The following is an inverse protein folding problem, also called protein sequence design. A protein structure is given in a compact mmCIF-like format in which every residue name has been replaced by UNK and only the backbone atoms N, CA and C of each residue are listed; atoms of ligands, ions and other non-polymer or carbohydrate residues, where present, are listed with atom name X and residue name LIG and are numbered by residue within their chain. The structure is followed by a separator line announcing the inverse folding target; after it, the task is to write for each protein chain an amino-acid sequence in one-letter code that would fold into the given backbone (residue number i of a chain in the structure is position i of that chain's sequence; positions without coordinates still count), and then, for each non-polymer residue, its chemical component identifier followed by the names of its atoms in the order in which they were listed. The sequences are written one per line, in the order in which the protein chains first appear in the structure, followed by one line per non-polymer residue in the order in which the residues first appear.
data_IF_628288878452
#
_entry.id   IF_628288878452
#
_cell.length_a   1.000
_cell.length_b   1.000
_cell.length_c   1.000
_cell.angle_alpha   90.00
_cell.angle_beta   90.00
_cell.angle_gamma   90.00
#
_symmetry.space_group_name_H-M   'P 1'
#
loop_
_entity.id
_entity.type
_entity.pdbx_description
1 polymer ?
#
# COMPACT_ATOMS: atom_id res chain seq x y z
N UNK A 1 14.81 10.36 21.67
CA UNK A 1 15.39 9.33 20.62
C UNK A 1 14.65 7.98 20.77
N UNK A 2 14.21 8.07 19.83
CA UNK A 2 13.27 6.69 19.23
C UNK A 2 14.10 5.38 19.07
N UNK A 3 14.43 4.65 19.67
CA UNK A 3 14.87 3.49 19.75
C UNK A 3 14.21 3.14 18.42
N UNK A 4 15.06 2.86 17.43
CA UNK A 4 15.08 1.86 16.01
C UNK A 4 15.43 0.60 16.80
N UNK A 5 13.81 -0.18 17.14
CA UNK A 5 14.18 -1.27 17.23
C UNK A 5 14.70 -2.51 15.96
N UNK A 6 15.38 -2.84 16.11
CA UNK A 6 15.85 -3.62 15.11
C UNK A 6 14.47 -4.52 14.28
N UNK A 7 14.52 -4.81 12.95
CA UNK A 7 13.50 -5.60 12.54
C UNK A 7 13.68 -6.64 12.84
N UNK A 8 12.85 -7.76 13.13
CA UNK A 8 13.24 -8.84 13.30
C UNK A 8 13.10 -9.61 12.08
N UNK A 9 14.82 -10.31 12.18
CA UNK A 9 15.01 -11.11 10.59
C UNK A 9 14.08 -12.22 10.12
N UNK A 10 13.45 -12.77 11.56
CA UNK A 10 12.53 -14.03 11.23
C UNK A 10 11.28 -13.72 10.08
N UNK A 11 10.48 -12.65 10.46
CA UNK A 11 9.40 -12.14 10.15
C UNK A 11 9.55 -11.82 8.58
N UNK A 12 10.92 -11.55 8.44
CA UNK A 12 11.48 -11.18 6.82
C UNK A 12 11.99 -12.30 6.24
N UNK A 13 11.72 -13.75 6.57
CA UNK A 13 12.60 -14.79 6.34
C UNK A 13 11.53 -15.67 5.21
N UNK A 14 11.82 -15.11 3.37
CA UNK A 14 10.81 -16.04 3.14
C UNK A 14 11.17 -15.35 1.64
N UNK A 15 10.61 -16.19 0.33
CA UNK A 15 11.11 -16.13 -0.65
C UNK A 15 10.20 -14.90 -1.38
N UNK A 16 9.20 -14.20 -0.87
CA UNK A 16 8.77 -13.39 -1.08
C UNK A 16 9.73 -11.85 -0.42
N UNK A 17 10.13 -11.99 0.05
CA UNK A 17 11.27 -10.82 0.45
C UNK A 17 12.77 -10.75 -0.18
N UNK A 18 12.99 -9.87 -0.65
CA UNK A 18 14.15 -9.50 -1.67
C UNK A 18 15.59 -8.43 -0.86
N UNK A 19 16.79 -8.95 -0.74
CA UNK A 19 17.25 -7.54 -0.52
C UNK A 19 16.75 -5.99 -1.07
N UNK A 20 16.59 -6.02 -2.27
CA UNK A 20 16.06 -4.25 -2.52
C UNK A 20 14.56 -4.42 -2.11
N UNK A 21 13.88 -5.28 -1.73
CA UNK A 21 12.59 -4.98 -1.06
C UNK A 21 12.49 -4.36 0.45
N UNK A 22 13.35 -5.09 1.28
CA UNK A 22 14.00 -5.27 2.72
C UNK A 22 14.95 -3.14 2.42
N UNK A 23 15.67 -3.15 1.58
CA UNK A 23 16.36 -1.29 1.92
C UNK A 23 14.94 -0.67 1.31
N UNK A 24 14.25 -0.79 0.33
CA UNK A 24 13.13 -0.22 0.45
C UNK A 24 12.00 0.57 1.45
N UNK A 25 12.06 -1.21 2.38
CA UNK A 25 11.09 -1.01 3.23
C UNK A 25 11.60 0.13 4.63
N UNK A 26 13.28 0.28 4.63
CA UNK A 26 14.13 1.67 5.40
C UNK A 26 13.56 2.73 5.41
N UNK A 27 12.89 3.13 3.65
CA UNK A 27 12.42 4.83 3.86
C UNK A 27 10.82 4.60 3.08
N UNK A 28 10.65 3.17 3.55
CA UNK A 28 9.15 3.42 2.72
C UNK A 28 8.08 4.07 3.47
N UNK A 29 8.11 4.11 4.50
CA UNK A 29 7.65 5.43 5.67
C UNK A 29 7.18 6.66 5.31
N UNK A 30 8.20 7.47 4.96
CA UNK A 30 8.36 8.52 3.87
C UNK A 30 7.16 8.63 2.97
N UNK A 31 7.19 7.58 2.33
CA UNK A 31 6.63 7.33 0.69
C UNK A 31 5.22 7.31 0.67
N UNK A 32 4.43 8.38 0.68
CA UNK A 32 2.81 8.28 0.36
C UNK A 32 2.27 8.26 -0.95
N UNK A 33 2.96 7.61 -1.82
CA UNK A 33 2.61 7.51 -3.41
C UNK A 33 1.61 6.31 -3.28
N UNK A 34 0.36 6.15 -2.44
CA UNK A 34 -1.02 4.81 -2.71
C UNK A 34 -1.11 4.52 -3.89
N UNK A 35 -0.53 4.91 -4.72
CA UNK A 35 -1.14 4.55 -6.28
C UNK A 35 0.03 4.94 -7.27
N UNK A 36 -0.51 4.52 -8.51
CA UNK A 36 0.63 4.97 -9.78
C UNK A 36 0.58 6.12 -9.59
N UNK A 37 -0.38 6.80 -9.77
CA UNK A 37 -0.92 8.04 -10.82
C UNK A 37 -1.89 8.73 -9.57
N UNK A 38 -1.87 10.07 -9.28
CA UNK A 38 -2.30 11.15 -8.52
C UNK A 38 -3.58 11.60 -9.86
N UNK A 39 -4.72 11.32 -9.70
CA UNK A 39 -5.58 11.49 -10.79
C UNK A 39 -6.70 12.94 -10.33
N UNK A 40 -6.60 13.15 -8.93
CA UNK A 40 -7.23 14.46 -8.25
C UNK A 40 -6.88 14.21 -7.00
N UNK A 41 -7.04 16.17 -6.64
CA UNK A 41 -6.98 16.26 -5.35
C UNK A 41 -7.68 17.50 -4.71
N UNK A 42 -8.54 17.70 -3.90
CA UNK A 42 -9.46 18.86 -3.64
C UNK A 42 -8.65 19.01 -2.05
N UNK A 43 -9.63 20.09 -1.72
CA UNK A 43 -9.60 20.01 0.09
C UNK A 43 -10.06 19.44 0.82
N UNK A 44 -10.86 17.98 0.25
CA UNK A 44 -11.33 16.74 1.19
C UNK A 44 -10.47 16.15 0.74
N UNK A 45 -10.53 15.66 -0.30
CA UNK A 45 -9.87 14.17 -0.86
C UNK A 45 -8.65 14.24 -2.29
N UNK A 46 -7.71 12.91 -1.84
CA UNK A 46 -6.80 12.95 -2.85
C UNK A 46 -7.46 11.40 -3.55
N UNK A 47 -7.22 11.38 -5.07
CA UNK A 47 -7.94 10.22 -5.32
C UNK A 47 -6.44 9.19 -6.53
N UNK A 48 -6.24 8.65 -6.30
CA UNK A 48 -5.63 8.15 -6.87
C UNK A 48 -5.78 6.56 -7.73
N UNK A 49 -4.92 6.48 -8.97
CA UNK A 49 -5.45 4.99 -9.84
C UNK A 49 -4.11 4.06 -9.32
N UNK A 50 -4.48 3.36 -9.09
CA UNK A 50 -3.39 2.01 -9.19
C UNK A 50 -3.51 0.85 -11.02
N UNK A 51 -2.46 1.10 -11.47
CA UNK A 51 -2.43 0.42 -12.67
C UNK A 51 -1.82 -1.09 -12.86
N UNK A 52 -1.80 -2.23 -13.06
CA UNK A 52 -0.67 -2.83 -13.06
C UNK A 52 -0.60 -4.19 -13.99
N UNK A 53 0.06 -3.92 -14.88
CA UNK A 53 0.52 -5.65 -15.91
C UNK A 53 0.86 -6.81 -14.70
N UNK A 54 0.50 -7.77 -14.85
CA UNK A 54 0.55 -9.22 -14.94
C UNK A 54 2.20 -8.96 -14.77
N UNK A 55 2.60 -9.10 -12.94
CA UNK A 55 3.81 -9.09 -12.49
C UNK A 55 4.74 -7.88 -12.05
N UNK A 56 3.57 -6.44 -12.85
CA UNK A 56 3.92 -5.34 -12.06
C UNK A 56 3.72 -5.00 -10.57
N UNK A 57 4.03 -3.98 -9.99
CA UNK A 57 4.15 -3.68 -7.94
C UNK A 57 3.95 -2.55 -7.88
N UNK A 58 3.59 -1.96 -7.22
CA UNK A 58 3.33 -0.75 -6.42
C UNK A 58 4.23 -1.05 -5.07
N UNK A 59 5.36 -0.39 -5.34
CA UNK A 59 6.29 -0.58 -4.46
C UNK A 59 6.03 0.24 -3.10
N UNK A 60 6.44 -0.59 -2.18
CA UNK A 60 6.40 -0.12 -0.62
C UNK A 60 5.56 1.64 -0.14
N UNK A 61 4.80 1.31 -0.04
CA UNK A 61 3.91 3.02 0.62
C UNK A 61 3.71 2.77 1.52
N UNK A 62 3.13 3.93 2.40
CA UNK A 62 2.51 4.18 3.93
C UNK A 62 1.14 5.10 3.78
N UNK A 63 0.22 4.35 3.95
CA UNK A 63 -1.30 5.18 4.36
C UNK A 63 -0.90 5.33 5.75
N UNK A 64 -1.35 6.91 5.77
CA UNK A 64 -1.30 7.62 7.04
C UNK A 64 -2.58 8.24 7.04
N UNK A 65 -3.83 8.13 6.28
CA UNK A 65 -5.01 8.73 6.22
C UNK A 65 -6.21 8.11 6.10
N UNK A 66 -7.51 7.87 6.61
CA UNK A 66 -8.57 7.16 6.05
C UNK A 66 -8.38 7.19 5.01
N UNK A 67 -8.65 5.85 4.42
CA UNK A 67 -8.86 6.21 2.75
C UNK A 67 -9.73 4.73 2.54
N UNK A 68 -10.28 4.60 1.61
CA UNK A 68 -10.65 3.31 1.07
C UNK A 68 -10.55 3.00 -0.66
N UNK A 69 -10.04 1.63 -0.86
CA UNK A 69 -10.08 1.41 -2.33
C UNK A 69 -11.34 0.12 -2.82
N UNK A 70 -11.65 0.93 -4.47
CA UNK A 70 -12.47 0.04 -5.23
C UNK A 70 -11.14 -0.76 -6.08
N UNK A 71 -11.66 -2.12 -6.43
CA UNK A 71 -11.12 -2.71 -7.67
C UNK A 71 -11.63 -2.83 -8.48
N UNK A 72 -11.25 -2.14 -9.44
CA UNK A 72 -11.96 -1.76 -10.90
C UNK A 72 -12.07 -2.71 -12.31
N UNK A 73 -11.01 -3.77 -11.62
CA UNK A 73 -10.64 -4.73 -12.58
C UNK A 73 -10.92 -6.00 -11.49
N UNK A 74 -11.25 -7.52 -12.13
CA UNK A 74 -10.57 -8.58 -11.33
C UNK A 74 -9.28 -8.85 -11.77
N UNK A 75 -8.83 -10.06 -10.50
CA UNK A 75 -7.56 -10.26 -10.70
C UNK A 75 -7.17 -10.93 -9.07
N UNK A 76 -5.55 -10.84 -9.50
CA UNK A 76 -4.87 -11.51 -7.88
C UNK A 76 -3.81 -10.51 -7.75
N UNK A 77 -3.93 -10.41 -6.43
CA UNK A 77 -2.48 -9.93 -5.85
C UNK A 77 -1.88 -10.26 -4.63
N UNK A 78 -0.21 -10.03 -4.00
CA UNK A 78 0.55 -10.30 -3.31
C UNK A 78 0.79 -9.15 -2.06
N UNK A 79 0.29 -8.79 -1.08
CA UNK A 79 0.85 -7.66 -0.43
C UNK A 79 1.91 -7.94 0.50
N UNK A 80 2.96 -7.75 0.92
CA UNK A 80 4.36 -7.54 1.96
C UNK A 80 3.58 -6.68 2.59
N UNK A 81 3.93 -6.85 3.98
CA UNK A 81 3.64 -5.51 5.25
C UNK A 81 5.10 -5.60 6.16
N UNK A 82 4.71 -4.00 6.18
CA UNK A 82 6.32 -4.08 7.10
C UNK A 82 5.85 -4.63 8.64
N UNK A 83 5.21 -5.62 8.89
CA UNK A 83 5.25 -6.41 10.42
C UNK A 83 5.66 -7.38 9.80
N UNK A 84 6.68 -7.64 8.32
CA UNK A 84 6.41 -9.42 7.79
C UNK A 84 5.48 -9.96 7.29
N UNK A 85 4.66 -9.46 7.97
CA UNK A 85 3.35 -10.95 6.97
C UNK A 85 3.09 -10.30 5.26
N UNK A 86 2.76 -11.14 4.98
CA UNK A 86 2.56 -12.03 3.69
C UNK A 86 1.22 -12.08 3.14
N UNK A 87 0.43 -11.42 2.37
CA UNK A 87 -1.04 -11.85 2.13
C UNK A 87 -1.44 -11.62 0.69
N UNK A 88 -2.05 -13.02 0.12
CA UNK A 88 -2.43 -13.21 -1.19
C UNK A 88 -4.15 -12.86 -1.35
N UNK A 89 -4.82 -12.71 -2.00
CA UNK A 89 -5.95 -12.54 -2.24
C UNK A 89 -6.58 -12.48 -3.78
N UNK A 90 -7.81 -13.08 -4.01
CA UNK A 90 -8.20 -12.32 -5.23
C UNK A 90 -9.36 -11.40 -5.45
N UNK A 91 -9.62 -10.74 -6.16
CA UNK A 91 -10.05 -9.48 -6.01
C UNK A 91 -11.45 -9.65 -7.57
N UNK A 92 -12.70 -9.55 -7.12
CA UNK A 92 -14.02 -9.57 -8.30
C UNK A 92 -14.11 -7.95 -8.02
N UNK A 93 -14.55 -7.67 -9.26
CA UNK A 93 -14.62 -5.88 -9.25
C UNK A 93 -15.44 -5.22 -8.59
N UNK A 94 -15.64 -4.85 -7.95
CA UNK A 94 -16.11 -4.03 -7.01
C UNK A 94 -15.89 -3.93 -5.57
N UNK A 95 -14.75 -5.29 -5.45
CA UNK A 95 -14.21 -5.55 -4.08
C UNK A 95 -13.84 -4.24 -3.54
N UNK A 96 -14.25 -3.56 -2.40
CA UNK A 96 -13.67 -2.24 -1.36
C UNK A 96 -13.61 -2.57 -0.29
N UNK A 97 -12.44 -2.07 0.16
CA UNK A 97 -11.79 -2.12 1.69
C UNK A 97 -12.13 -0.39 2.28
N UNK A 98 -12.30 -0.35 3.73
CA UNK A 98 -12.22 0.94 4.02
C UNK A 98 -11.45 1.06 5.32
N UNK A 99 -10.09 1.97 5.27
CA UNK A 99 -9.66 1.71 6.21
C UNK A 99 -9.34 2.93 7.33
N UNK A 100 -9.08 3.28 8.49
CA UNK A 100 -9.07 4.34 8.88
C UNK A 100 -8.02 4.23 10.03
N UNK A 101 -7.21 5.35 10.47
CA UNK A 101 -5.86 5.24 11.47
C UNK A 101 -5.98 6.73 12.33
N UNK A 102 -5.75 6.51 13.17
CA UNK A 102 -5.82 7.21 15.06
C UNK A 102 -4.22 8.05 14.59
N UNK A 103 -4.43 9.45 15.19
CA UNK A 103 -2.96 10.07 15.18
C UNK A 103 -2.00 9.51 15.52
N UNK A 104 -0.89 9.01 14.43
CA UNK A 104 0.70 8.42 14.46
C UNK A 104 0.22 7.08 14.48
N UNK A 105 -0.43 6.83 13.63
CA UNK A 105 -0.96 5.38 13.22
C UNK A 105 -0.28 5.13 11.53
N UNK A 106 0.27 4.40 11.24
CA UNK A 106 0.17 4.08 9.70
C UNK A 106 0.15 2.74 9.65
N UNK A 107 0.01 2.37 8.19
CA UNK A 107 0.12 0.97 7.48
C UNK A 107 1.15 0.86 6.14
N UNK A 108 1.97 0.21 6.42
CA UNK A 108 3.40 0.20 5.30
C UNK A 108 3.21 -1.16 4.48
N UNK A 109 2.79 -1.31 3.15
CA UNK A 109 2.88 -2.34 2.75
C UNK A 109 3.31 -1.98 1.24
N UNK A 110 2.82 -2.96 0.33
CA UNK A 110 3.56 -2.92 -1.09
C UNK A 110 1.88 -4.04 -1.83
N UNK A 111 2.37 -3.83 -3.07
CA UNK A 111 0.65 -4.61 -3.60
C UNK A 111 1.31 -5.23 -5.41
N UNK A 112 1.49 -6.01 -5.64
CA UNK A 112 2.09 -7.11 -6.89
C UNK A 112 0.77 -7.48 -7.08
N UNK A 113 1.02 -7.58 -8.50
CA UNK A 113 -0.20 -8.40 -9.71
C UNK A 113 0.35 -9.57 -9.64
N UNK A 114 0.16 -10.49 -9.17
CA UNK A 114 0.41 -12.21 -9.21
C UNK A 114 -0.48 -13.13 -9.56
N UNK A 115 -1.06 -12.16 -10.70
CA UNK A 115 -1.75 -12.77 -11.61
C UNK A 115 -1.97 -12.52 -13.13
N UNK A 116 -3.06 -12.93 -14.11
CA UNK A 116 -2.79 -13.06 -15.74
C UNK A 116 -3.77 -12.01 -15.99
N UNK A 117 -4.46 -11.63 -15.79
CA UNK A 117 -5.07 -9.82 -15.81
C UNK A 117 -4.46 -8.21 -15.42
N UNK A 118 -5.00 -7.27 -16.11
CA UNK A 118 -4.53 -5.98 -15.77
C UNK A 118 -5.33 -5.98 -14.69
N UNK A 119 -4.39 -5.37 -13.17
CA UNK A 119 -5.40 -5.29 -11.82
C UNK A 119 -5.41 -3.96 -11.79
N UNK A 120 -6.51 -3.34 -11.51
CA UNK A 120 -6.60 -1.78 -11.57
C UNK A 120 -7.51 -1.78 -9.94
N UNK A 121 -7.01 -0.46 -9.32
CA UNK A 121 -7.40 0.28 -8.14
C UNK A 121 -7.83 1.54 -8.01
N UNK A 122 -9.10 2.52 -7.54
CA UNK A 122 -9.53 3.51 -7.47
C UNK A 122 -9.29 3.60 -5.70
N UNK A 123 -8.13 4.65 -5.62
CA UNK A 123 -7.88 4.71 -4.09
C UNK A 123 -8.32 6.23 -3.64
N UNK A 124 -9.38 6.27 -2.46
CA UNK A 124 -9.96 8.11 -2.13
C UNK A 124 -9.11 7.89 -0.69
N UNK A 125 -8.09 8.98 -0.65
CA UNK A 125 -7.66 9.49 0.83
C UNK A 125 -8.37 10.35 0.68
N UNK A 126 -9.17 10.54 2.29
CA UNK A 126 -9.89 11.46 3.04
C UNK A 126 -8.72 12.70 4.11
N UNK A 127 -8.77 13.95 3.49
CA UNK A 127 -7.31 14.77 3.87
C UNK A 127 -7.97 15.71 5.43
N UNK A 128 -9.35 15.29 5.75
CA UNK A 128 -9.56 15.61 6.84
C UNK A 128 -9.36 14.22 8.25
N UNK A 129 -8.55 13.08 7.70
CA UNK A 129 -7.67 12.59 8.42
C UNK A 129 -7.07 13.15 10.45
N UNK A 130 -6.69 12.14 11.14
CA UNK A 130 -6.11 12.53 12.01
C UNK A 130 -4.52 13.27 11.83
N UNK A 131 -4.12 12.77 10.93
CA UNK A 131 -2.77 12.99 10.53
C UNK A 131 -2.39 13.76 9.25
N UNK A 132 -1.34 14.20 8.76
CA UNK A 132 -1.20 15.22 7.79
C UNK A 132 -0.72 14.03 6.46
N UNK A 133 -1.02 14.36 5.46
CA UNK A 133 -0.17 13.75 3.79
C UNK A 133 0.60 13.63 3.89
N UNK A 134 1.37 12.38 3.49
CA UNK A 134 2.85 12.10 2.94
C UNK A 134 2.60 12.53 1.74
N UNK A 135 3.93 12.83 1.13
CA UNK A 135 4.45 12.75 -0.54
C UNK A 135 5.34 12.23 -1.08
#
# INVERSE_FOLDING_TARGET
MTKTTARPQEAFSGPHWTPQYLAELDTAHENGRVGSTLVSESDRARVWLIEMQPGDRLPLHTHVLDYFWVATTAGRARSRFADGTVSEMDYDVGTTRHFTFGKGESMTHDLENIGDTVLCFTTVEYLDSPNAPLF
#
